data_IF_878058165736
#
_entry.id   IF_878058165736
#
_cell.length_a   1.000
_cell.length_b   1.000
_cell.length_c   1.000
_cell.angle_alpha   90.00
_cell.angle_beta   90.00
_cell.angle_gamma   90.00
#
_symmetry.space_group_name_H-M   'P 1'
#
loop_
_entity.id
_entity.type
_entity.pdbx_description
1 polymer ?
#
# COMPACT_ATOMS: atom_id res chain seq x y z
N UNK A 1 3.31 -7.48 -28.98
CA UNK A 1 2.51 -7.57 -27.56
C UNK A 1 1.81 -8.93 -28.26
N UNK A 2 1.56 -10.19 -27.46
CA UNK A 2 0.91 -11.30 -28.12
C UNK A 2 -0.53 -10.68 -27.61
N UNK A 3 -1.65 -11.18 -28.13
CA UNK A 3 -2.76 -10.48 -28.18
C UNK A 3 -3.59 -11.61 -27.33
N UNK A 4 -3.76 -10.89 -26.11
CA UNK A 4 -4.44 -11.91 -25.13
C UNK A 4 -5.83 -12.18 -25.58
N UNK A 5 -6.02 -13.78 -25.59
CA UNK A 5 -7.35 -14.20 -25.92
C UNK A 5 -8.61 -14.51 -25.16
N UNK A 6 -10.22 -14.34 -25.03
CA UNK A 6 -10.70 -14.71 -23.68
C UNK A 6 -9.93 -16.05 -23.55
N UNK A 7 -10.07 -17.09 -24.19
CA UNK A 7 -9.19 -18.09 -23.98
C UNK A 7 -7.89 -18.46 -22.72
N UNK A 8 -6.97 -17.85 -22.67
CA UNK A 8 -5.90 -17.24 -22.12
C UNK A 8 -6.43 -16.76 -20.62
N UNK A 9 -7.24 -15.72 -20.79
CA UNK A 9 -7.84 -15.24 -19.57
C UNK A 9 -8.45 -17.17 -18.50
N UNK A 10 -9.47 -17.56 -19.21
CA UNK A 10 -9.98 -18.94 -19.01
C UNK A 10 -9.17 -20.12 -18.48
N UNK A 11 -7.82 -20.13 -19.11
CA UNK A 11 -6.40 -20.47 -18.82
C UNK A 11 -5.86 -20.19 -17.30
N UNK A 12 -5.56 -19.03 -17.41
CA UNK A 12 -5.13 -18.11 -16.05
C UNK A 12 -6.02 -18.30 -15.04
N UNK A 13 -7.36 -17.87 -15.01
CA UNK A 13 -8.30 -18.33 -14.29
C UNK A 13 -8.86 -19.47 -13.18
N UNK A 14 -7.86 -20.87 -14.01
CA UNK A 14 -7.82 -22.12 -13.37
C UNK A 14 -6.55 -22.40 -12.58
N UNK A 15 -5.80 -21.73 -12.52
CA UNK A 15 -4.31 -21.44 -11.59
C UNK A 15 -4.92 -21.55 -9.88
N UNK A 16 -4.65 -22.42 -9.54
CA UNK A 16 -4.68 -22.43 -8.09
C UNK A 16 -4.64 -21.35 -7.39
N UNK A 17 -4.57 -20.74 -6.39
CA UNK A 17 -3.49 -19.71 -5.75
C UNK A 17 -2.56 -20.03 -5.12
N UNK A 18 -2.26 -21.13 -4.51
CA UNK A 18 -1.52 -21.91 -4.34
C UNK A 18 0.28 -22.20 -5.03
N UNK A 19 -0.53 -22.32 -6.17
CA UNK A 19 0.52 -22.96 -7.58
C UNK A 19 1.47 -21.19 -8.17
N UNK A 20 0.21 -20.01 -7.98
CA UNK A 20 0.58 -18.82 -8.56
C UNK A 20 2.14 -18.57 -8.14
N UNK A 21 2.79 -18.37 -7.22
CA UNK A 21 4.33 -17.55 -6.48
C UNK A 21 5.11 -18.65 -7.65
N UNK A 22 4.77 -20.00 -7.82
CA UNK A 22 6.10 -20.58 -8.69
C UNK A 22 5.63 -21.16 -10.00
N UNK A 23 4.37 -20.44 -10.70
CA UNK A 23 3.86 -20.29 -11.89
C UNK A 23 4.68 -20.53 -12.79
N UNK A 24 5.50 -21.42 -14.04
CA UNK A 24 6.03 -21.33 -14.87
C UNK A 24 5.63 -19.72 -15.97
N UNK A 25 4.41 -19.68 -15.81
CA UNK A 25 4.18 -17.75 -16.79
C UNK A 25 4.14 -17.24 -15.67
N UNK A 26 4.53 -16.97 -14.81
CA UNK A 26 4.42 -15.44 -13.93
C UNK A 26 5.26 -14.26 -14.62
N UNK A 27 4.88 -13.45 -15.23
CA UNK A 27 4.95 -12.36 -15.63
C UNK A 27 6.03 -11.58 -14.89
N UNK A 28 5.40 -11.42 -13.84
CA UNK A 28 5.93 -10.10 -12.50
C UNK A 28 6.59 -10.78 -11.18
N UNK A 29 6.90 -10.64 -10.50
CA UNK A 29 7.52 -10.73 -9.24
C UNK A 29 6.09 -10.99 -8.30
N UNK A 30 6.06 -11.92 -8.04
CA UNK A 30 4.71 -12.63 -7.01
C UNK A 30 5.22 -12.97 -5.86
N UNK A 31 4.47 -12.41 -4.73
CA UNK A 31 4.57 -13.42 -3.31
C UNK A 31 3.41 -13.83 -3.08
N UNK A 32 3.04 -14.74 -2.34
CA UNK A 32 2.27 -15.18 -1.15
C UNK A 32 2.48 -15.10 0.09
N UNK A 33 1.38 -14.85 0.87
CA UNK A 33 1.86 -14.86 2.43
C UNK A 33 0.35 -15.07 2.92
N UNK A 34 0.81 -15.67 4.53
CA UNK A 34 -0.49 -16.57 4.65
C UNK A 34 -1.66 -15.75 5.01
N UNK A 35 -1.43 -14.43 5.51
CA UNK A 35 -2.90 -13.71 5.95
C UNK A 35 -2.39 -12.14 5.50
N UNK A 36 -3.55 -11.40 5.71
CA UNK A 36 -3.44 -9.35 6.21
C UNK A 36 -2.38 -9.08 6.69
N UNK A 37 -2.44 -9.94 8.25
CA UNK A 37 -1.04 -9.28 8.75
C UNK A 37 0.21 -9.33 8.24
N UNK A 38 0.11 -11.13 7.71
CA UNK A 38 1.99 -10.97 7.01
C UNK A 38 2.29 -10.04 5.85
N UNK A 39 1.15 -9.82 5.31
CA UNK A 39 1.21 -8.52 3.88
C UNK A 39 1.27 -7.20 4.67
N UNK A 40 0.86 -6.77 5.87
CA UNK A 40 0.23 -5.69 6.63
C UNK A 40 2.37 -5.51 7.13
N UNK A 41 2.84 -6.37 7.66
CA UNK A 41 3.84 -6.09 8.13
C UNK A 41 5.39 -6.17 6.89
N UNK A 42 5.23 -6.71 5.76
CA UNK A 42 5.95 -6.86 4.68
C UNK A 42 5.63 -4.96 4.10
N UNK A 43 4.45 -4.44 3.97
CA UNK A 43 4.42 -3.51 3.24
C UNK A 43 4.72 -1.98 4.08
N UNK A 44 4.86 -2.56 5.87
CA UNK A 44 5.12 -1.46 6.20
C UNK A 44 6.81 -1.53 6.47
N UNK A 45 7.55 -2.46 5.97
CA UNK A 45 9.09 -2.63 6.21
C UNK A 45 9.51 -2.18 4.61
N UNK A 46 8.77 -2.57 3.81
CA UNK A 46 9.44 -1.93 2.41
C UNK A 46 9.22 -0.48 2.39
N UNK A 47 8.42 0.05 2.95
CA UNK A 47 8.17 1.74 3.06
C UNK A 47 9.25 2.56 3.69
N UNK A 48 9.49 1.85 5.38
CA UNK A 48 10.24 2.17 6.06
C UNK A 48 11.89 1.97 5.84
N UNK A 49 11.95 0.90 4.68
CA UNK A 49 13.47 0.68 4.12
C UNK A 49 13.51 1.78 3.40
N UNK A 50 12.66 2.21 2.35
CA UNK A 50 12.95 2.93 1.49
C UNK A 50 12.59 4.61 2.00
N UNK A 51 12.49 4.84 2.81
CA UNK A 51 12.48 6.18 3.88
C UNK A 51 13.90 5.83 4.23
N UNK A 52 14.59 5.16 4.94
CA UNK A 52 15.89 5.38 5.33
C UNK A 52 16.75 5.07 4.46
N UNK A 53 17.02 4.61 3.21
CA UNK A 53 17.99 4.54 2.04
C UNK A 53 17.61 5.95 1.73
N UNK A 54 16.73 7.09 1.24
CA UNK A 54 16.57 7.53 0.82
C UNK A 54 17.41 8.91 1.94
N UNK A 55 16.76 8.95 3.45
CA UNK A 55 17.35 9.55 4.55
C UNK A 55 18.94 9.27 4.27
N UNK A 56 19.58 8.68 4.09
CA UNK A 56 20.92 7.99 4.12
C UNK A 56 21.78 9.28 2.74
N UNK A 57 21.00 9.13 2.05
CA UNK A 57 21.11 9.82 0.62
C UNK A 57 21.08 11.67 0.45
N UNK A 58 20.62 11.71 1.89
CA UNK A 58 20.10 13.41 1.84
C UNK A 58 18.83 13.43 0.93
N UNK A 59 17.71 12.41 0.83
CA UNK A 59 16.75 12.60 -0.45
C UNK A 59 15.85 12.70 -0.06
N UNK A 60 14.67 13.57 -0.76
CA UNK A 60 12.97 13.06 -0.19
C UNK A 60 12.56 11.76 -0.44
N UNK A 61 11.83 11.30 -0.15
CA UNK A 61 10.55 9.94 -0.52
C UNK A 61 9.39 10.44 -0.87
N UNK A 62 8.77 10.65 -2.08
CA UNK A 62 7.22 10.76 -2.22
C UNK A 62 6.89 9.20 -2.20
N UNK A 63 5.75 9.01 -2.09
CA UNK A 63 4.90 7.91 -1.83
C UNK A 63 3.51 8.27 -2.29
N UNK A 64 2.91 7.39 -3.01
CA UNK A 64 1.71 7.23 -2.82
C UNK A 64 0.93 6.49 -1.89
N UNK A 65 -0.10 6.66 -0.97
CA UNK A 65 -0.26 6.00 -0.22
C UNK A 65 -2.00 5.71 -0.25
N UNK A 66 -2.93 4.88 -0.67
CA UNK A 66 -3.84 4.41 -0.33
C UNK A 66 -4.77 4.56 0.71
N UNK A 67 -5.91 4.79 0.79
CA UNK A 67 -6.48 4.83 1.94
C UNK A 67 -6.80 3.22 2.54
N UNK A 68 -6.23 2.28 2.44
CA UNK A 68 -6.68 0.52 2.60
C UNK A 68 -5.86 -0.07 1.25
N UNK A 69 -5.11 -0.90 1.62
CA UNK A 69 -5.37 -2.48 2.75
C UNK A 69 -5.11 -1.17 4.60
N UNK A 70 -5.56 -1.60 5.12
CA UNK A 70 -5.46 -1.02 6.40
C UNK A 70 -4.23 -1.54 7.25
N UNK A 71 -4.10 -2.65 7.00
CA UNK A 71 -3.47 -3.66 7.86
C UNK A 71 -1.83 -2.97 7.66
N UNK A 72 -1.14 -2.35 6.92
CA UNK A 72 0.05 -2.21 7.47
C UNK A 72 0.36 -0.85 8.00
N UNK A 73 -0.58 0.20 8.57
CA UNK A 73 -0.54 1.46 8.52
C UNK A 73 0.38 1.38 10.41
N UNK A 74 -0.74 0.45 11.27
CA UNK A 74 0.02 0.36 12.51
C UNK A 74 1.35 -0.30 12.85
N UNK A 75 1.56 -1.31 11.94
CA UNK A 75 3.01 -1.70 11.81
C UNK A 75 4.06 -1.11 11.27
N UNK A 76 3.88 0.16 10.34
CA UNK A 76 4.36 1.10 9.63
C UNK A 76 5.01 2.25 10.42
N UNK A 77 4.01 2.70 11.63
CA UNK A 77 4.27 3.28 12.65
C UNK A 77 4.70 3.00 13.76
N UNK A 78 4.71 1.23 14.03
CA UNK A 78 5.34 0.90 14.96
C UNK A 78 6.85 1.03 14.85
N UNK A 79 7.12 0.31 13.27
CA UNK A 79 8.45 0.50 12.76
C UNK A 79 8.96 1.84 12.95
N UNK A 80 8.88 2.85 12.52
CA UNK A 80 9.32 4.22 12.13
C UNK A 80 9.65 4.63 13.62
N UNK A 81 8.58 4.63 14.56
CA UNK A 81 8.73 5.14 15.69
C UNK A 81 10.19 3.92 16.67
N UNK A 82 9.98 2.72 16.53
CA UNK A 82 10.86 2.23 17.47
C UNK A 82 12.15 2.44 16.62
N UNK A 83 12.59 2.44 15.49
CA UNK A 83 13.60 2.40 14.66
C UNK A 83 14.21 3.82 14.65
N UNK A 84 13.47 5.07 15.12
CA UNK A 84 13.54 6.08 15.18
C UNK A 84 14.00 6.96 13.73
N UNK A 85 12.79 6.90 12.80
CA UNK A 85 13.24 7.11 11.23
C UNK A 85 12.76 8.46 11.54
N UNK A 86 13.48 9.05 10.57
CA UNK A 86 12.71 10.75 10.28
C UNK A 86 12.27 10.87 9.53
N UNK A 87 10.79 11.34 9.34
CA UNK A 87 10.23 11.28 8.42
C UNK A 87 9.70 12.61 7.81
N UNK A 88 10.78 13.66 8.15
CA UNK A 88 10.58 14.93 7.73
C UNK A 88 10.68 15.54 5.94
N UNK A 89 11.18 14.22 5.61
CA UNK A 89 11.81 14.24 3.78
C UNK A 89 10.91 13.06 3.53
N UNK A 90 9.29 13.17 3.99
CA UNK A 90 8.43 12.01 3.72
C UNK A 90 7.47 12.83 3.14
N UNK A 91 6.90 12.93 1.38
CA UNK A 91 6.06 13.69 1.16
C UNK A 91 4.95 12.77 1.15
N UNK A 92 3.57 12.54 1.30
CA UNK A 92 2.59 11.24 0.85
C UNK A 92 1.29 12.63 0.07
N UNK A 93 1.21 11.50 -1.10
CA UNK A 93 0.25 11.95 -1.88
C UNK A 93 -0.88 10.49 -1.91
N UNK A 94 -2.23 11.38 -1.45
CA UNK A 94 -2.90 9.71 -1.26
C UNK A 94 -4.03 9.96 -3.03
N UNK A 95 -4.31 8.65 -3.04
CA UNK A 95 -4.18 8.15 -4.51
C UNK A 95 -5.94 8.64 -4.64
N UNK A 96 -6.71 8.38 -3.89
CA UNK A 96 -8.21 8.48 -4.37
C UNK A 96 -8.98 9.34 -2.97
N UNK A 97 -10.29 9.83 -3.37
CA UNK A 97 -11.00 10.50 -2.37
C UNK A 97 -12.38 10.46 -2.62
N UNK A 98 -13.61 9.80 -1.77
CA UNK A 98 -14.71 9.81 -2.32
C UNK A 98 -15.67 11.64 -2.19
N UNK A 99 -15.85 11.83 -3.03
CA UNK A 99 -16.96 13.07 -3.24
C UNK A 99 -17.90 13.19 -2.95
N UNK A 100 -18.67 14.39 -2.83
CA UNK A 100 -20.26 14.71 -2.87
C UNK A 100 -20.30 14.57 -4.26
N UNK A 101 -21.86 14.76 -4.29
CA UNK A 101 -22.33 15.02 -6.11
C UNK A 101 -21.85 16.70 -6.62
N UNK A 102 -21.26 17.23 -5.81
CA UNK A 102 -20.45 18.48 -6.51
C UNK A 102 -19.45 18.64 -6.20
N UNK A 103 -18.75 17.52 -6.11
CA UNK A 103 -17.20 17.02 -6.35
C UNK A 103 -16.91 17.71 -4.89
N UNK A 104 -17.12 17.84 -4.17
CA UNK A 104 -16.65 18.10 -2.85
C UNK A 104 -16.42 17.27 -2.16
N UNK A 105 -15.17 17.78 -0.68
CA UNK A 105 -14.68 16.55 0.06
C UNK A 105 -16.05 16.33 1.08
N UNK A 106 -16.35 15.18 1.43
CA UNK A 106 -16.79 14.43 2.45
C UNK A 106 -16.63 15.12 3.88
N UNK A 107 -17.13 15.50 5.01
CA UNK A 107 -16.96 15.66 5.99
C UNK A 107 -16.03 14.75 6.57
N UNK A 108 -15.05 15.53 7.51
CA UNK A 108 -13.70 14.22 8.31
C UNK A 108 -14.45 13.01 9.21
N UNK A 109 -15.93 12.55 9.69
CA UNK A 109 -16.37 11.96 10.09
C UNK A 109 -17.27 11.16 9.49
N UNK A 110 -17.65 11.39 7.94
CA UNK A 110 -17.65 10.40 7.56
C UNK A 110 -17.30 9.38 6.95
N UNK A 111 -18.31 8.09 7.26
CA UNK A 111 -17.69 6.54 6.94
C UNK A 111 -16.67 6.85 5.47
N UNK A 112 -17.25 7.12 4.23
CA UNK A 112 -16.17 7.49 3.24
C UNK A 112 -14.94 8.70 3.22
N UNK A 113 -15.38 9.48 4.07
CA UNK A 113 -13.93 10.55 4.05
C UNK A 113 -12.71 9.46 4.34
N UNK A 114 -11.64 9.66 2.85
CA UNK A 114 -10.59 8.84 2.85
C UNK A 114 -9.42 9.48 3.69
N UNK A 115 -9.95 11.62 3.81
CA UNK A 115 -8.67 12.28 4.47
C UNK A 115 -9.30 12.23 5.85
N UNK A 116 -10.71 12.17 6.11
CA UNK A 116 -10.80 11.78 7.47
C UNK A 116 -9.85 9.94 8.08
N UNK A 117 -10.13 9.18 7.44
CA UNK A 117 -9.47 7.98 7.72
C UNK A 117 -8.16 8.02 8.25
N UNK A 118 -7.62 8.62 7.05
CA UNK A 118 -6.26 8.58 6.96
C UNK A 118 -5.31 9.41 8.02
N UNK A 119 -6.07 10.67 8.41
CA UNK A 119 -5.83 11.58 9.41
C UNK A 119 -5.12 10.68 11.00
N UNK A 120 -6.90 10.03 11.18
CA UNK A 120 -6.40 9.59 12.48
C UNK A 120 -5.88 8.19 12.48
N UNK A 121 -5.86 7.66 11.04
CA UNK A 121 -4.98 6.07 11.48
C UNK A 121 -3.97 5.89 10.98
N UNK A 122 -3.52 6.89 9.72
CA UNK A 122 -2.14 7.13 9.44
C UNK A 122 -1.24 7.81 9.74
N UNK A 123 -1.99 9.21 9.90
CA UNK A 123 -1.20 10.67 10.39
C UNK A 123 -0.60 10.29 11.87
N UNK A 124 -1.92 10.75 12.43
CA UNK A 124 -2.26 10.61 14.21
C UNK A 124 -0.96 9.50 15.18
N UNK A 125 -0.98 8.59 14.69
CA UNK A 125 -0.58 7.76 15.51
C UNK A 125 0.93 7.91 15.33
N UNK A 126 1.81 8.78 14.50
CA UNK A 126 3.02 9.04 13.87
C UNK A 126 3.85 9.85 15.08
#
# INVERSE_FOLDING_TARGET
>A
MDIITPQDLKTWCKIPYDELENHLQLKIPFRLVDDSAAMGQIMARELVDEIKAHNEKGEVTRAIIPCGPSCWYKPFTDLANRENISLKRLVVFHMDECLDWEGRELPRNHPYSFRGFMERHFYAPV
#
